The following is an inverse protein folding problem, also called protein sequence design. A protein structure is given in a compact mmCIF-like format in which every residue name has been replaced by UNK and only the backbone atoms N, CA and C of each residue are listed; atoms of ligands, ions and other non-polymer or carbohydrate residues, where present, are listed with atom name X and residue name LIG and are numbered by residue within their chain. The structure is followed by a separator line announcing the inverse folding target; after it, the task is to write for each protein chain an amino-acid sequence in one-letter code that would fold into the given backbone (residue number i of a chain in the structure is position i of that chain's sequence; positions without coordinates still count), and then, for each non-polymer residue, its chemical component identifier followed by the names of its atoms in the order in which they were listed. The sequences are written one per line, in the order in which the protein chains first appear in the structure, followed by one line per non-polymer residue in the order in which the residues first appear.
data_IF_624067187732
#
_entry.id   IF_624067187732
#
_cell.length_a   1.000
_cell.length_b   1.000
_cell.length_c   1.000
_cell.angle_alpha   90.00
_cell.angle_beta   90.00
_cell.angle_gamma   90.00
#
_symmetry.space_group_name_H-M   'P 1'
#
loop_
_entity.id
_entity.type
_entity.pdbx_description
1 polymer ?
#
# COMPACT_ATOMS: atom_id res chain seq x y z
N UNK A 1 8.77 44.34 -15.57
CA UNK A 1 8.37 43.14 -15.10
C UNK A 1 8.70 41.89 -15.64
N UNK A 2 9.75 41.28 -14.65
CA UNK A 2 10.45 40.26 -14.36
C UNK A 2 9.40 39.17 -13.94
N UNK A 3 9.12 37.75 -14.60
CA UNK A 3 7.99 36.99 -14.28
C UNK A 3 8.87 35.84 -13.90
N UNK A 4 9.05 35.26 -12.37
CA UNK A 4 9.64 34.21 -11.85
C UNK A 4 9.02 32.93 -12.51
N UNK A 5 9.82 32.45 -12.93
CA UNK A 5 9.79 30.85 -13.67
C UNK A 5 9.86 30.17 -11.97
N UNK A 6 8.08 29.57 -12.44
CA UNK A 6 8.26 28.66 -11.23
C UNK A 6 8.94 27.05 -11.91
N UNK A 7 9.91 27.11 -10.92
CA UNK A 7 10.61 25.65 -11.13
C UNK A 7 9.48 24.13 -10.75
N UNK A 8 9.14 23.59 -12.09
CA UNK A 8 8.62 22.56 -12.27
C UNK A 8 9.06 21.75 -11.17
N UNK A 9 8.62 21.28 -9.93
CA UNK A 9 9.52 20.22 -9.29
C UNK A 9 9.47 18.91 -10.40
N UNK A 10 10.65 18.09 -10.34
CA UNK A 10 10.71 16.70 -11.14
C UNK A 10 9.70 16.08 -10.33
N UNK A 11 8.96 15.33 -11.75
CA UNK A 11 8.19 14.47 -11.29
C UNK A 11 8.96 12.81 -10.97
N UNK A 12 9.84 12.98 -11.01
CA UNK A 12 10.56 11.97 -10.08
C UNK A 12 11.24 11.86 -9.14
N UNK A 13 10.91 10.32 -8.87
CA UNK A 13 11.67 10.64 -7.17
C UNK A 13 12.02 8.81 -6.60
N UNK A 14 12.68 8.10 -5.51
CA UNK A 14 13.48 7.29 -5.39
C UNK A 14 11.88 6.25 -4.42
N UNK A 15 12.01 5.16 -4.50
CA UNK A 15 11.19 4.68 -3.76
C UNK A 15 11.45 4.22 -2.80
N UNK A 16 10.83 4.28 -1.51
CA UNK A 16 11.42 4.59 -0.16
C UNK A 16 11.45 2.48 -0.14
N UNK A 17 11.02 1.89 -0.84
CA UNK A 17 10.58 0.72 -0.56
C UNK A 17 11.59 -0.41 -1.46
N UNK A 18 12.06 0.03 -2.39
CA UNK A 18 12.66 -0.64 -3.58
C UNK A 18 14.36 -0.04 -3.90
N UNK A 19 13.72 1.29 -3.31
CA UNK A 19 14.88 2.43 -4.59
C UNK A 19 15.17 2.33 -5.60
N UNK A 20 14.78 2.01 -6.28
CA UNK A 20 14.46 2.81 -7.25
C UNK A 20 13.56 3.54 -8.03
N UNK A 21 14.57 4.11 -8.85
CA UNK A 21 13.72 5.92 -9.84
C UNK A 21 12.66 5.70 -10.13
N UNK A 22 11.59 6.12 -10.00
CA UNK A 22 10.17 6.55 -10.62
C UNK A 22 9.84 7.83 -11.19
N UNK A 23 8.59 7.55 -11.51
CA UNK A 23 7.98 8.70 -12.22
C UNK A 23 6.79 8.76 -12.28
N UNK A 24 5.83 9.77 -12.07
CA UNK A 24 4.68 10.47 -11.62
C UNK A 24 3.90 10.10 -13.21
N UNK A 25 3.03 8.97 -13.57
CA UNK A 25 2.30 8.88 -14.80
C UNK A 25 1.01 9.50 -14.70
N UNK A 26 0.11 9.55 -13.78
CA UNK A 26 -1.23 9.80 -13.70
C UNK A 26 -1.17 10.75 -12.72
N UNK A 27 -2.26 11.81 -12.31
CA UNK A 27 -2.63 12.41 -10.84
C UNK A 27 -4.14 12.45 -11.24
N UNK A 28 -4.80 11.65 -10.24
CA UNK A 28 -5.72 10.75 -10.09
C UNK A 28 -7.05 12.05 -9.48
N UNK A 29 -6.11 12.62 -8.27
CA UNK A 29 -7.07 14.01 -8.06
C UNK A 29 -5.94 14.73 -7.08
N UNK A 30 -6.25 15.95 -7.22
CA UNK A 30 -5.59 17.34 -6.65
C UNK A 30 -6.37 18.28 -5.56
N UNK A 31 -6.24 18.66 -4.68
CA UNK A 31 -7.23 19.34 -3.70
C UNK A 31 -5.92 20.62 -2.66
N UNK A 32 -6.60 21.25 -2.10
CA UNK A 32 -5.76 22.56 -1.71
C UNK A 32 -5.66 21.94 -0.31
N UNK A 33 -6.56 21.00 0.64
CA UNK A 33 -6.90 20.35 1.72
C UNK A 33 -6.48 18.48 1.62
N UNK A 34 -5.37 18.59 2.35
CA UNK A 34 -5.27 16.96 2.75
C UNK A 34 -6.60 16.47 3.36
N UNK A 35 -7.75 16.59 3.66
CA UNK A 35 -8.72 16.07 4.11
C UNK A 35 -9.39 15.92 2.90
N UNK A 36 -9.51 16.70 1.47
CA UNK A 36 -9.71 16.21 0.55
C UNK A 36 -9.37 15.21 -0.32
N UNK A 37 -7.99 15.13 -0.29
CA UNK A 37 -7.43 14.20 -1.01
C UNK A 37 -7.33 12.28 -0.22
N UNK A 38 -7.52 12.67 0.95
CA UNK A 38 -8.05 11.61 2.00
C UNK A 38 -9.21 10.95 1.77
N UNK A 39 -10.21 11.32 2.01
CA UNK A 39 -11.79 10.92 1.60
C UNK A 39 -11.90 10.43 -0.01
N UNK A 40 -11.60 11.04 -1.02
CA UNK A 40 -11.18 10.78 -2.22
C UNK A 40 -10.25 9.40 -2.22
N UNK A 41 -9.12 9.20 -1.47
CA UNK A 41 -8.28 7.54 -1.60
C UNK A 41 -9.06 7.08 -1.15
N UNK A 42 -9.70 7.14 0.06
CA UNK A 42 -10.90 5.93 0.70
C UNK A 42 -12.22 5.46 -0.16
N UNK A 43 -12.37 6.28 -0.58
CA UNK A 43 -13.62 6.50 -1.23
C UNK A 43 -12.99 5.70 -2.92
N UNK A 44 -12.06 5.88 -3.30
CA UNK A 44 -11.43 5.21 -4.75
C UNK A 44 -10.71 3.70 -4.18
N UNK A 45 -10.26 3.51 -2.94
CA UNK A 45 -9.89 2.17 -2.34
C UNK A 45 -11.03 1.57 -2.02
N UNK A 46 -12.15 1.72 -1.40
CA UNK A 46 -13.48 0.96 -1.27
C UNK A 46 -13.79 0.75 -2.54
N UNK A 47 -14.44 0.81 -3.54
CA UNK A 47 -14.54 0.99 -4.92
C UNK A 47 -13.71 0.15 -5.74
N UNK A 48 -12.39 0.44 -5.53
CA UNK A 48 -11.16 -0.69 -6.06
C UNK A 48 -11.67 -2.22 -5.25
N UNK A 49 -11.53 -2.31 -4.24
CA UNK A 49 -12.16 -3.61 -3.64
C UNK A 49 -13.43 -4.16 -4.13
N UNK A 50 -14.26 -3.06 -4.35
CA UNK A 50 -15.66 -3.62 -4.87
C UNK A 50 -15.25 -4.40 -6.28
N UNK A 51 -14.85 -3.56 -7.18
CA UNK A 51 -14.93 -3.65 -8.34
C UNK A 51 -13.79 -5.25 -8.75
N UNK A 52 -12.38 -5.77 -7.66
CA UNK A 52 -11.41 -7.02 -7.96
C UNK A 52 -12.68 -8.00 -6.98
N UNK A 53 -13.09 -7.54 -5.93
CA UNK A 53 -14.18 -8.73 -5.74
C UNK A 53 -15.02 -9.48 -6.60
N UNK A 54 -15.88 -8.52 -7.71
CA UNK A 54 -16.45 -8.82 -8.83
C UNK A 54 -15.91 -9.73 -9.79
N UNK A 55 -14.47 -8.93 -10.33
CA UNK A 55 -13.78 -9.51 -10.98
C UNK A 55 -13.51 -10.93 -10.85
N UNK A 56 -12.99 -10.96 -8.91
CA UNK A 56 -12.80 -12.22 -9.14
C UNK A 56 -14.01 -13.59 -8.83
N UNK A 57 -15.40 -13.19 -8.57
CA UNK A 57 -16.41 -13.70 -8.08
C UNK A 57 -16.91 -14.60 -9.95
N UNK A 58 -16.57 -13.33 -11.30
CA UNK A 58 -16.34 -13.52 -12.42
C UNK A 58 -15.78 -14.56 -12.84
N UNK A 59 -14.61 -14.42 -12.17
CA UNK A 59 -13.50 -15.71 -12.92
C UNK A 59 -13.78 -17.00 -12.41
N UNK A 60 -13.90 -17.15 -10.93
CA UNK A 60 -14.44 -18.12 -10.67
C UNK A 60 -15.84 -19.22 -10.94
N UNK A 61 -16.40 -18.47 -12.14
CA UNK A 61 -17.90 -18.59 -12.63
C UNK A 61 -17.56 -19.14 -14.04
N UNK A 62 -15.96 -18.81 -14.82
CA UNK A 62 -15.92 -19.16 -15.80
C UNK A 62 -14.40 -20.37 -16.00
N UNK A 63 -13.41 -20.27 -15.35
CA UNK A 63 -12.50 -21.11 -14.93
C UNK A 63 -12.45 -22.54 -13.66
N UNK A 64 -12.97 -23.85 -14.09
CA UNK A 64 -12.63 -24.69 -13.77
C UNK A 64 -11.21 -25.11 -14.30
N UNK A 65 -10.11 -24.64 -13.76
CA UNK A 65 -8.70 -25.01 -14.17
C UNK A 65 -8.46 -23.94 -14.84
N UNK A 66 -7.54 -23.43 -15.18
CA UNK A 66 -5.68 -23.61 -14.98
C UNK A 66 -4.81 -22.84 -14.15
N UNK A 67 -4.51 -23.29 -13.08
CA UNK A 67 -3.44 -22.04 -12.30
C UNK A 67 -2.48 -22.54 -12.99
N UNK A 68 -1.41 -21.02 -13.51
CA UNK A 68 -0.52 -20.85 -15.09
C UNK A 68 0.33 -20.41 -14.01
N UNK A 69 1.05 -21.54 -13.15
CA UNK A 69 2.50 -20.93 -12.99
C UNK A 69 3.91 -21.43 -14.09
N UNK A 70 3.76 -20.09 -14.49
CA UNK A 70 4.96 -19.64 -14.90
C UNK A 70 5.69 -18.21 -15.10
N UNK A 71 6.16 -18.09 -14.13
CA UNK A 71 7.54 -16.88 -13.72
C UNK A 71 8.58 -17.29 -14.22
N UNK A 72 9.08 -18.00 -15.62
CA UNK A 72 10.38 -17.80 -15.93
C UNK A 72 11.24 -16.98 -16.50
N UNK A 73 11.95 -16.49 -16.43
CA UNK A 73 12.89 -15.96 -17.58
C UNK A 73 13.36 -14.09 -17.25
N UNK A 74 13.29 -13.62 -16.09
CA UNK A 74 14.83 -12.39 -16.60
C UNK A 74 15.65 -12.39 -15.59
N UNK A 75 16.61 -12.91 -16.01
CA UNK A 75 17.78 -13.12 -15.63
C UNK A 75 18.66 -11.63 -15.76
N UNK A 76 18.12 -11.20 -14.04
CA UNK A 76 19.43 -10.32 -14.36
C UNK A 76 20.59 -10.60 -13.07
N UNK A 77 21.52 -11.16 -13.43
CA UNK A 77 22.88 -11.13 -12.78
C UNK A 77 23.29 -10.08 -11.98
N UNK A 78 22.43 -9.80 -10.72
CA UNK A 78 22.94 -8.80 -10.25
C UNK A 78 23.52 -9.76 -8.70
N UNK A 79 25.17 -9.77 -8.57
CA UNK A 79 25.59 -10.34 -7.62
C UNK A 79 25.44 -9.36 -6.07
N UNK A 80 25.87 -9.52 -5.12
CA UNK A 80 25.08 -8.28 -3.86
C UNK A 80 23.84 -9.15 -3.07
N UNK A 81 23.98 -10.15 -2.61
CA UNK A 81 23.00 -10.70 -1.88
C UNK A 81 23.03 -10.31 -0.02
N UNK A 82 22.30 -9.28 0.26
CA UNK A 82 21.90 -8.77 1.11
C UNK A 82 20.74 -9.52 1.51
N UNK A 83 19.90 -10.43 2.63
CA UNK A 83 19.16 -11.32 2.96
C UNK A 83 18.24 -10.40 3.28
N UNK A 84 17.02 -9.75 2.20
CA UNK A 84 15.85 -8.35 2.96
C UNK A 84 15.42 -9.32 3.63
N UNK A 85 14.78 -9.28 5.38
CA UNK A 85 14.17 -9.98 5.81
C UNK A 85 12.89 -9.63 5.34
N UNK A 86 12.37 -10.60 4.50
CA UNK A 86 10.81 -10.70 4.50
C UNK A 86 9.88 -11.85 5.27
N UNK A 87 10.46 -11.49 6.29
CA UNK A 87 9.52 -12.59 7.07
C UNK A 87 8.54 -11.63 7.93
N UNK A 88 7.67 -11.19 7.62
CA UNK A 88 6.44 -10.29 8.51
C UNK A 88 5.78 -10.98 9.67
N UNK A 89 6.43 -12.00 9.98
CA UNK A 89 5.65 -13.06 10.84
C UNK A 89 5.90 -13.16 12.66
N UNK A 90 6.59 -11.31 12.53
CA UNK A 90 6.91 -10.61 13.86
C UNK A 90 5.83 -9.61 14.00
N UNK A 91 5.23 -9.46 13.27
CA UNK A 91 4.15 -8.01 13.39
C UNK A 91 2.31 -9.14 12.99
N UNK A 92 2.85 -10.64 12.88
CA UNK A 92 1.53 -10.92 13.12
C UNK A 92 1.20 -10.95 14.35
N UNK A 93 -0.34 -10.39 15.39
CA UNK A 93 -0.65 -10.78 16.92
C UNK A 93 -1.27 -11.91 16.58
N UNK A 94 -0.80 -12.87 17.16
CA UNK A 94 -1.52 -14.01 17.79
C UNK A 94 -2.69 -13.55 18.39
N UNK A 95 -3.88 -13.86 18.31
CA UNK A 95 -5.01 -13.89 18.26
C UNK A 95 -5.33 -14.34 20.33
N UNK A 96 -4.40 -14.53 20.68
CA UNK A 96 -4.26 -15.01 22.11
C UNK A 96 -4.13 -13.61 23.26
N UNK A 97 -3.52 -12.49 22.72
CA UNK A 97 -3.89 -11.48 23.46
C UNK A 97 -4.52 -10.30 22.97
N UNK A 98 -5.74 -10.20 22.85
CA UNK A 98 -6.68 -9.90 23.11
C UNK A 98 -7.17 -9.14 24.79
N UNK A 99 -6.17 -8.52 25.62
CA UNK A 99 -6.55 -7.71 26.09
C UNK A 99 -5.99 -6.65 26.13
N UNK A 100 -6.61 -5.24 25.60
CA UNK A 100 -5.91 -3.87 25.72
C UNK A 100 -5.90 -3.48 26.65
N UNK A 101 -4.23 -3.48 26.89
CA UNK A 101 -3.49 -2.76 28.81
C UNK A 101 -4.31 -1.50 28.95
N UNK A 102 -5.20 -0.71 27.94
CA UNK A 102 -5.96 0.26 28.00
C UNK A 102 -6.63 0.25 29.45
N UNK A 103 -7.29 -0.99 29.88
CA UNK A 103 -8.56 -1.12 31.17
C UNK A 103 -7.61 -1.14 32.37
N UNK A 104 -6.40 -0.81 32.69
CA UNK A 104 -5.91 -1.33 33.86
C UNK A 104 -5.78 0.16 34.78
N UNK A 105 -6.01 1.10 34.26
CA UNK A 105 -6.10 2.51 34.80
C UNK A 105 -7.35 3.06 35.04
N UNK A 106 -7.94 2.41 35.81
CA UNK A 106 -8.84 3.19 36.93
C UNK A 106 -8.67 3.14 38.16
N UNK A 107 -8.50 4.64 38.45
CA UNK A 107 -7.90 4.70 39.69
C UNK A 107 -9.62 4.25 41.08
N UNK A 108 -8.83 3.63 41.76
CA UNK A 108 -9.77 3.13 43.16
C UNK A 108 -10.43 4.71 43.30
N UNK A 109 -11.79 5.03 43.69
CA UNK A 109 -12.09 6.13 44.40
C UNK A 109 -11.95 5.64 46.01
N UNK A 110 -12.03 6.96 46.59
CA UNK A 110 -12.15 6.62 48.12
C UNK A 110 -13.10 6.42 48.67
N UNK A 111 -13.03 5.55 49.76
CA UNK A 111 -13.73 4.88 50.69
C UNK A 111 -15.61 5.68 50.43
#
# INVERSE_FOLDING_TARGET
MQVKQQKKSSNKWNCVICNQKQSVKKIYAEGYQAKEIRLFVQSFNMSRKDADEIAAIECETSSVGHFVEHLEGVRVQDEHKAKKRSDWSEYIENEEHTRPACLTSLPNGPN
#
